data_IF_582820272127
#
_entry.id   IF_582820272127
#
_cell.length_a   1.000
_cell.length_b   1.000
_cell.length_c   1.000
_cell.angle_alpha   90.00
_cell.angle_beta   90.00
_cell.angle_gamma   90.00
#
_symmetry.space_group_name_H-M   'P 1'
#
loop_
_entity.id
_entity.type
_entity.pdbx_description
1 polymer ?
#
# COMPACT_ATOMS: atom_id res chain seq x y z
N UNK A 1 19.38 7.08 9.18
CA UNK A 1 18.64 6.37 10.62
C UNK A 1 19.07 7.52 11.60
N UNK A 2 20.88 8.08 12.13
CA UNK A 2 21.23 8.37 12.69
C UNK A 2 20.13 10.20 12.29
N UNK A 3 19.97 10.61 11.18
CA UNK A 3 19.56 11.62 10.61
C UNK A 3 17.93 11.22 11.63
N UNK A 4 17.11 10.64 11.12
CA UNK A 4 15.72 10.41 11.73
C UNK A 4 15.72 10.69 13.11
N UNK A 5 16.64 9.81 14.10
CA UNK A 5 16.26 10.17 15.76
C UNK A 5 17.10 11.46 15.36
N UNK A 6 18.05 12.12 15.18
CA UNK A 6 18.13 13.50 15.95
C UNK A 6 16.95 14.39 15.27
N UNK A 7 16.43 14.59 14.13
CA UNK A 7 15.37 15.21 13.55
C UNK A 7 14.14 14.64 14.37
N UNK A 8 13.91 13.84 15.14
CA UNK A 8 12.52 13.60 16.21
C UNK A 8 12.98 13.88 17.46
N UNK A 9 14.40 14.28 18.09
CA UNK A 9 15.00 14.91 18.90
C UNK A 9 15.01 16.23 18.77
N UNK A 10 14.01 17.11 17.73
CA UNK A 10 14.04 18.23 17.53
C UNK A 10 15.52 18.93 17.46
N UNK A 11 16.46 18.45 16.97
CA UNK A 11 18.33 18.57 16.61
C UNK A 11 18.80 18.79 15.72
N UNK A 12 17.51 18.76 14.80
CA UNK A 12 17.64 19.15 13.32
C UNK A 12 16.44 19.27 12.65
N UNK A 13 16.38 20.36 11.71
CA UNK A 13 15.04 20.66 10.82
C UNK A 13 14.81 19.90 9.78
N UNK A 14 15.65 18.63 9.36
CA UNK A 14 15.41 18.01 7.85
C UNK A 14 15.76 16.98 8.58
N UNK A 15 15.20 15.52 7.99
CA UNK A 15 15.87 14.43 7.68
C UNK A 15 15.68 13.71 6.34
N UNK A 16 16.27 12.80 5.68
CA UNK A 16 16.60 12.29 4.92
C UNK A 16 16.46 10.77 4.85
N UNK A 17 15.65 9.74 4.34
CA UNK A 17 15.21 8.53 3.87
C UNK A 17 15.48 8.02 2.81
N UNK A 18 16.38 7.99 2.02
CA UNK A 18 16.42 7.11 0.90
C UNK A 18 16.22 5.56 1.08
N UNK A 19 15.90 4.83 0.09
CA UNK A 19 16.06 3.60 -0.36
C UNK A 19 17.40 3.31 -1.04
N UNK A 20 17.90 2.08 -1.13
CA UNK A 20 19.32 1.89 -1.45
C UNK A 20 19.14 1.83 -3.42
N UNK A 21 17.66 1.50 -3.51
CA UNK A 21 17.72 1.60 -4.89
C UNK A 21 17.43 3.12 -5.60
N UNK A 22 17.01 4.25 -4.94
CA UNK A 22 16.78 5.60 -4.99
C UNK A 22 15.18 5.66 -5.32
N UNK A 23 14.55 4.53 -5.70
CA UNK A 23 13.19 4.70 -6.30
C UNK A 23 12.15 4.56 -5.07
N UNK A 24 12.95 5.04 -3.65
CA UNK A 24 12.06 5.79 -2.86
C UNK A 24 12.82 6.61 -1.89
N UNK A 25 12.06 7.75 -1.47
CA UNK A 25 12.51 8.84 -0.83
C UNK A 25 11.85 9.15 0.21
N UNK A 26 11.95 9.29 1.41
CA UNK A 26 11.00 10.02 1.95
C UNK A 26 11.85 11.47 2.89
N UNK A 27 11.21 12.44 2.70
CA UNK A 27 11.87 14.09 3.21
C UNK A 27 10.90 13.76 4.64
N UNK A 28 11.67 14.57 5.72
CA UNK A 28 11.16 15.43 6.74
C UNK A 28 11.57 16.46 7.08
N UNK A 29 10.53 17.34 7.36
CA UNK A 29 10.89 19.06 7.58
C UNK A 29 10.30 19.51 8.52
N UNK A 30 10.94 20.38 9.46
CA UNK A 30 10.18 21.09 10.44
C UNK A 30 10.27 22.37 10.01
N UNK A 31 9.30 23.65 9.87
CA UNK A 31 8.93 24.69 9.31
C UNK A 31 8.93 25.22 10.30
N UNK A 32 9.58 26.86 10.30
CA UNK A 32 9.87 27.72 10.99
C UNK A 32 8.68 27.91 12.40
N UNK A 33 7.76 27.88 11.72
CA UNK A 33 7.02 27.89 13.29
C UNK A 33 6.53 26.52 13.79
N UNK A 34 8.06 25.22 13.70
CA UNK A 34 7.39 24.16 14.25
C UNK A 34 6.71 23.07 13.99
N UNK A 35 5.96 23.01 13.39
CA UNK A 35 5.05 22.30 12.06
C UNK A 35 6.07 20.82 11.61
N UNK A 36 5.80 20.09 11.90
CA UNK A 36 6.00 18.93 10.96
C UNK A 36 5.83 18.67 9.37
N UNK A 37 6.00 18.17 8.65
CA UNK A 37 5.88 18.14 7.17
C UNK A 37 6.57 16.76 6.61
N UNK A 38 5.89 15.40 6.15
CA UNK A 38 6.68 14.68 5.35
C UNK A 38 6.58 14.61 3.76
N UNK A 39 7.35 14.44 2.69
CA UNK A 39 7.26 13.86 1.43
C UNK A 39 7.81 12.84 1.13
N UNK A 40 7.15 12.25 0.68
CA UNK A 40 7.34 10.16 0.15
C UNK A 40 7.50 10.69 -1.46
N UNK A 41 8.83 10.23 -2.04
CA UNK A 41 8.99 10.60 -3.47
C UNK A 41 9.13 8.76 -3.61
N UNK A 42 8.55 8.74 -4.40
CA UNK A 42 8.43 7.35 -5.72
C UNK A 42 8.59 7.27 -6.95
N UNK A 43 9.70 7.06 -7.29
CA UNK A 43 10.20 6.40 -8.78
C UNK A 43 9.47 5.77 -9.17
N UNK A 44 9.16 5.29 -10.29
CA UNK A 44 8.57 4.06 -11.18
C UNK A 44 8.87 4.39 -12.33
N UNK A 45 10.72 4.02 -12.78
CA UNK A 45 10.96 4.05 -14.16
C UNK A 45 10.67 5.90 -14.99
N UNK A 46 9.90 6.42 -15.61
CA UNK A 46 9.57 8.04 -15.79
C UNK A 46 8.58 8.66 -15.09
N UNK A 47 7.82 7.42 -14.37
CA UNK A 47 6.58 8.12 -13.61
C UNK A 47 7.30 8.44 -11.92
N UNK A 48 6.91 9.66 -11.75
CA UNK A 48 7.22 10.00 -10.73
C UNK A 48 5.77 10.43 -9.41
N UNK A 49 5.93 9.72 -8.35
CA UNK A 49 4.55 10.75 -7.52
C UNK A 49 5.50 11.39 -6.40
N UNK A 50 5.02 12.15 -5.67
CA UNK A 50 5.16 12.78 -4.99
C UNK A 50 4.16 13.30 -4.06
N UNK A 51 4.19 12.52 -2.68
CA UNK A 51 2.96 12.69 -1.23
C UNK A 51 3.56 13.26 -0.43
N UNK A 52 2.83 14.24 0.04
CA UNK A 52 2.97 15.32 1.18
C UNK A 52 2.08 15.02 2.05
N UNK A 53 2.35 14.98 3.63
CA UNK A 53 1.54 14.48 4.60
C UNK A 53 2.33 15.41 5.88
N UNK A 54 0.88 15.40 6.79
CA UNK A 54 1.22 16.15 8.08
C UNK A 54 2.27 15.09 8.98
N UNK A 55 2.55 15.89 9.90
CA UNK A 55 3.21 14.77 11.24
C UNK A 55 3.24 15.44 12.37
N UNK A 56 2.71 14.57 13.63
CA UNK A 56 2.63 14.54 14.85
C UNK A 56 3.93 14.15 15.60
N UNK A 57 4.69 15.18 16.25
CA UNK A 57 5.79 15.17 17.31
C UNK A 57 5.57 13.48 18.32
N UNK A 58 4.34 13.09 18.48
CA UNK A 58 3.78 12.15 19.44
C UNK A 58 4.21 10.91 18.44
N UNK A 59 3.34 10.59 17.20
CA UNK A 59 3.74 9.91 16.21
C UNK A 59 5.10 9.66 15.59
N UNK A 60 5.82 10.43 15.33
CA UNK A 60 7.35 10.53 14.66
C UNK A 60 8.17 10.35 16.42
N UNK A 61 8.07 10.74 17.28
CA UNK A 61 8.81 10.13 17.93
C UNK A 61 8.91 8.66 18.26
N UNK A 62 7.45 7.80 18.43
CA UNK A 62 7.01 6.46 18.08
C UNK A 62 7.45 5.46 16.90
N UNK A 63 7.38 5.85 15.91
CA UNK A 63 8.25 5.56 14.82
C UNK A 63 9.30 4.99 14.55
N UNK A 64 10.41 6.16 15.33
CA UNK A 64 11.91 6.14 15.54
C UNK A 64 12.35 4.48 16.22
N UNK A 65 12.22 4.16 17.15
CA UNK A 65 12.55 2.78 17.62
C UNK A 65 12.40 1.54 16.57
N UNK A 66 10.70 1.47 15.95
CA UNK A 66 10.30 0.76 14.94
C UNK A 66 11.08 0.79 13.09
N UNK A 67 11.51 1.79 13.23
CA UNK A 67 11.33 2.49 12.00
C UNK A 67 13.98 1.57 11.93
N UNK A 68 14.03 1.84 13.63
CA UNK A 68 15.67 1.30 13.60
C UNK A 68 15.72 0.26 13.66
N UNK A 69 14.80 -0.84 14.39
CA UNK A 69 14.16 -2.51 14.09
C UNK A 69 14.61 -2.87 12.46
N UNK A 70 13.49 -1.73 11.89
CA UNK A 70 13.24 -2.75 10.72
C UNK A 70 14.56 -2.48 9.72
N UNK A 71 15.24 -1.00 9.63
CA UNK A 71 16.62 -0.93 9.47
C UNK A 71 17.22 -2.25 9.86
N UNK A 72 17.75 -2.31 10.62
CA UNK A 72 18.80 -3.59 11.37
C UNK A 72 17.97 -4.49 10.30
N UNK A 73 16.68 -5.17 10.54
CA UNK A 73 16.66 -6.27 9.65
C UNK A 73 16.89 -6.70 8.61
N UNK A 74 16.75 -4.89 7.49
CA UNK A 74 17.22 -4.82 6.08
C UNK A 74 18.42 -5.11 6.19
N UNK A 75 19.57 -4.57 7.00
CA UNK A 75 20.80 -4.80 7.02
C UNK A 75 21.48 -6.07 7.59
N UNK A 76 20.81 -6.56 7.85
CA UNK A 76 21.09 -8.02 8.55
C UNK A 76 20.57 -9.18 7.27
N UNK A 77 19.69 -8.97 6.15
CA UNK A 77 19.57 -9.51 5.36
C UNK A 77 20.01 -9.15 3.62
N UNK A 78 20.82 -7.81 3.78
CA UNK A 78 21.56 -7.51 2.88
C UNK A 78 22.34 -9.00 1.93
N UNK A 79 23.01 -9.58 2.68
CA UNK A 79 24.17 -10.82 2.21
C UNK A 79 23.30 -12.02 1.55
N UNK A 80 22.01 -11.67 1.43
CA UNK A 80 21.22 -12.79 0.77
C UNK A 80 20.91 -12.73 -0.29
N UNK A 81 21.03 -11.85 -0.91
CA UNK A 81 20.27 -11.87 -2.63
C UNK A 81 21.18 -11.38 -3.60
N UNK A 82 20.50 -11.81 -4.75
CA UNK A 82 20.98 -10.99 -6.06
C UNK A 82 20.73 -9.53 -6.40
N UNK A 83 21.52 -8.73 -7.01
CA UNK A 83 21.89 -7.44 -7.53
C UNK A 83 21.04 -7.37 -8.53
N UNK A 84 20.29 -6.69 -9.05
CA UNK A 84 19.94 -6.58 -9.99
C UNK A 84 20.62 -5.50 -10.90
N UNK A 85 20.31 -5.57 -12.18
CA UNK A 85 20.95 -4.86 -13.20
C UNK A 85 20.12 -3.11 -13.29
N UNK A 86 20.80 -2.32 -13.18
CA UNK A 86 20.19 -1.09 -13.02
C UNK A 86 19.43 -0.22 -14.85
N UNK A 87 19.64 -1.06 -15.71
CA UNK A 87 19.25 -0.91 -17.00
C UNK A 87 18.10 -1.66 -17.64
N UNK A 88 17.61 -2.44 -16.11
CA UNK A 88 16.28 -3.70 -16.59
C UNK A 88 14.76 -2.28 -16.95
N UNK A 89 15.27 -1.57 -16.49
CA UNK A 89 13.73 -0.61 -16.03
C UNK A 89 13.22 0.07 -17.89
N UNK A 90 14.37 0.10 -18.33
CA UNK A 90 14.65 1.10 -19.54
C UNK A 90 13.95 -0.08 -20.70
N UNK A 91 13.19 -1.16 -20.39
CA UNK A 91 13.24 -2.10 -21.30
C UNK A 91 11.85 -2.85 -21.64
N UNK A 92 11.05 -1.93 -20.74
CA UNK A 92 9.61 -2.50 -20.32
C UNK A 92 8.68 -1.82 -21.20
N UNK A 93 7.76 -2.26 -22.09
CA UNK A 93 6.57 -1.17 -22.40
C UNK A 93 5.37 -0.92 -21.21
N UNK A 94 5.02 0.28 -21.41
CA UNK A 94 4.25 1.28 -20.85
C UNK A 94 2.98 1.11 -21.49
N UNK A 95 1.99 1.35 -20.60
CA UNK A 95 0.70 1.11 -20.36
C UNK A 95 -0.07 2.76 -20.44
N UNK A 96 -0.54 3.21 -21.12
CA UNK A 96 -1.15 4.55 -21.33
C UNK A 96 -2.68 4.66 -20.77
N UNK A 97 -2.67 5.67 -19.93
CA UNK A 97 -4.03 6.52 -19.25
C UNK A 97 -5.67 5.34 -19.39
N UNK A 98 -5.59 4.96 -17.84
CA UNK A 98 -7.19 4.66 -17.56
C UNK A 98 -7.95 5.33 -17.00
N UNK A 99 -9.22 5.84 -17.91
CA UNK A 99 -10.01 6.87 -17.76
C UNK A 99 -11.12 6.23 -16.17
N UNK A 100 -11.08 7.45 -15.17
CA UNK A 100 -12.06 7.05 -14.36
C UNK A 100 -13.56 6.78 -14.29
N UNK A 101 -13.55 5.46 -13.81
CA UNK A 101 -15.07 4.97 -13.63
C UNK A 101 -16.28 5.85 -13.08
N UNK A 102 -17.24 6.10 -13.89
CA UNK A 102 -18.53 6.53 -12.81
C UNK A 102 -18.95 5.89 -11.99
N UNK A 103 -19.23 6.65 -10.33
CA UNK A 103 -19.38 6.48 -9.50
C UNK A 103 -20.78 6.00 -9.09
N UNK A 104 -21.42 4.91 -8.26
CA UNK A 104 -22.87 4.40 -8.19
C UNK A 104 -23.58 5.18 -7.04
N UNK A 105 -24.59 6.01 -7.67
CA UNK A 105 -25.50 7.03 -6.94
C UNK A 105 -26.30 6.26 -5.72
N UNK A 106 -26.33 4.93 -5.26
CA UNK A 106 -27.07 4.65 -3.97
C UNK A 106 -27.07 3.29 -3.95
N UNK A 107 -26.59 3.08 -2.54
CA UNK A 107 -26.24 1.77 -2.01
C UNK A 107 -27.45 1.59 -0.70
N UNK A 108 -28.07 0.55 -0.17
CA UNK A 108 -28.22 0.23 1.17
C UNK A 108 -27.42 0.40 1.97
N UNK A 109 -27.03 0.82 3.61
CA UNK A 109 -26.28 0.37 4.14
C UNK A 109 -25.45 -0.99 4.62
N UNK A 110 -24.44 -1.22 4.91
CA UNK A 110 -24.12 -2.31 5.45
C UNK A 110 -24.39 -3.93 4.81
N UNK A 111 -22.84 -4.33 4.18
CA UNK A 111 -22.86 -5.64 4.66
C UNK A 111 -21.09 -6.39 4.57
N UNK A 112 -20.28 -4.87 5.11
CA UNK A 112 -19.10 -5.47 5.57
C UNK A 112 -18.63 -4.66 6.70
N UNK A 113 -17.70 -5.68 7.59
CA UNK A 113 -16.84 -5.66 8.61
C UNK A 113 -16.49 -4.45 9.48
N UNK A 114 -17.99 -4.28 10.26
CA UNK A 114 -17.48 -3.94 11.75
C UNK A 114 -17.59 -4.81 12.82
N UNK A 115 -17.30 -5.96 12.59
CA UNK A 115 -17.24 -6.83 13.97
C UNK A 115 -15.75 -7.03 14.46
N UNK A 116 -15.61 -7.20 15.35
CA UNK A 116 -14.16 -7.96 15.99
C UNK A 116 -13.99 -8.90 15.44
N UNK A 117 -13.38 -8.96 14.35
CA UNK A 117 -12.61 -9.83 13.84
C UNK A 117 -12.52 -9.84 12.46
N UNK A 118 -11.57 -10.36 11.96
CA UNK A 118 -11.15 -10.92 10.09
C UNK A 118 -11.85 -9.89 9.16
N UNK A 119 -12.37 -8.84 9.01
CA UNK A 119 -12.91 -8.26 7.42
C UNK A 119 -12.92 -8.34 6.28
N UNK A 120 -11.03 -8.71 6.28
CA UNK A 120 -10.41 -8.90 5.06
C UNK A 120 -9.03 -10.19 5.18
N UNK A 121 -9.13 -10.76 4.55
CA UNK A 121 -8.09 -11.73 3.78
C UNK A 121 -7.39 -11.63 2.94
N UNK A 122 -6.01 -12.07 2.47
CA UNK A 122 -5.30 -12.37 1.61
C UNK A 122 -4.87 -13.77 1.54
N UNK A 123 -4.88 -14.49 0.94
CA UNK A 123 -4.15 -15.87 0.79
C UNK A 123 -3.28 -15.92 -0.86
N UNK A 124 -2.15 -15.86 -0.97
CA UNK A 124 -0.95 -16.41 -1.98
C UNK A 124 -0.78 -17.76 -1.74
N UNK A 125 -0.55 -18.59 -2.90
CA UNK A 125 -0.33 -20.00 -3.25
C UNK A 125 0.95 -19.60 -4.35
N UNK A 126 1.56 -20.29 -4.37
CA UNK A 126 2.79 -20.41 -5.56
C UNK A 126 2.38 -22.21 -5.91
N UNK A 127 2.16 -22.55 -7.10
CA UNK A 127 2.22 -23.89 -7.50
C UNK A 127 3.70 -24.24 -7.76
N UNK A 128 3.80 -25.90 -7.85
CA UNK A 128 5.24 -26.03 -7.98
C UNK A 128 5.68 -25.99 -9.53
N UNK A 129 4.50 -25.42 -10.44
CA UNK A 129 4.72 -24.88 -12.04
C UNK A 129 4.98 -23.42 -12.64
N UNK A 130 5.22 -22.80 -11.59
CA UNK A 130 5.24 -21.13 -11.64
C UNK A 130 3.79 -20.20 -11.66
N UNK A 131 2.57 -21.13 -11.43
CA UNK A 131 1.42 -19.77 -11.45
C UNK A 131 1.54 -19.88 -9.31
N UNK A 132 0.63 -18.79 -9.51
CA UNK A 132 0.52 -17.97 -8.03
C UNK A 132 -0.84 -17.93 -8.39
N UNK A 133 -1.62 -17.94 -7.42
CA UNK A 133 -3.26 -17.67 -6.76
C UNK A 133 -3.56 -16.70 -5.53
N UNK A 134 -3.83 -15.93 -5.88
CA UNK A 134 -4.28 -14.97 -5.13
C UNK A 134 -6.26 -15.28 -4.48
N UNK A 135 -5.99 -15.48 -3.16
CA UNK A 135 -7.66 -15.49 -3.01
C UNK A 135 -7.76 -14.20 -1.91
N UNK A 136 -8.72 -13.85 -2.02
CA UNK A 136 -9.12 -12.25 -1.73
C UNK A 136 -10.54 -12.49 -0.83
N UNK A 137 -10.87 -12.76 0.61
CA UNK A 137 -11.88 -12.87 1.20
C UNK A 137 -12.15 -11.42 2.00
N UNK A 138 -13.61 -11.07 1.45
CA UNK A 138 -14.02 -9.81 2.45
C UNK A 138 -15.58 -10.01 2.86
N UNK A 139 -15.76 -10.21 4.34
CA UNK A 139 -16.83 -11.44 4.92
C UNK A 139 -17.05 -12.32 4.27
N UNK A 140 -18.50 -12.63 3.89
CA UNK A 140 -18.73 -13.66 3.04
C UNK A 140 -18.23 -14.13 1.66
N UNK A 141 -17.75 -12.73 1.35
CA UNK A 141 -17.52 -12.59 -0.30
C UNK A 141 -16.35 -13.12 -0.44
N UNK A 142 -15.88 -14.15 -1.28
CA UNK A 142 -14.52 -14.74 -2.00
C UNK A 142 -14.38 -14.23 -3.29
N UNK A 143 -12.83 -14.06 -3.98
CA UNK A 143 -13.09 -13.66 -4.80
C UNK A 143 -11.86 -14.15 -5.11
N UNK A 144 -11.01 -14.99 -6.32
CA UNK A 144 -9.38 -15.32 -7.13
C UNK A 144 -9.42 -14.92 -8.38
N UNK A 145 -8.07 -14.75 -8.29
CA UNK A 145 -7.20 -14.15 -9.19
C UNK A 145 -5.49 -14.76 -9.22
N UNK A 146 -5.22 -14.78 -10.12
CA UNK A 146 -3.90 -15.73 -10.49
C UNK A 146 -3.60 -15.08 -11.58
N UNK A 147 -1.81 -15.47 -11.55
CA UNK A 147 -1.36 -15.34 -12.91
C UNK A 147 0.45 -16.30 -12.87
N UNK A 148 1.19 -15.59 -14.01
CA UNK A 148 2.55 -16.40 -14.06
C UNK A 148 3.32 -15.97 -13.00
N UNK A 149 4.49 -16.82 -12.40
CA UNK A 149 5.61 -15.94 -11.84
C UNK A 149 6.52 -15.01 -12.23
N UNK A 150 6.76 -14.97 -13.37
CA UNK A 150 6.90 -13.57 -14.41
C UNK A 150 6.48 -12.63 -14.23
N UNK A 151 6.02 -12.44 -13.15
CA UNK A 151 5.41 -10.75 -12.60
C UNK A 151 5.59 -11.07 -10.72
N UNK A 152 5.94 -9.92 -10.86
CA UNK A 152 6.03 -9.72 -9.24
C UNK A 152 4.73 -9.22 -8.33
N UNK A 153 3.62 -10.20 -8.50
CA UNK A 153 2.65 -9.70 -7.74
C UNK A 153 2.49 -9.74 -6.51
N UNK A 154 3.31 -10.57 -5.52
CA UNK A 154 3.32 -9.86 -4.39
C UNK A 154 3.86 -8.59 -4.23
N UNK A 155 5.21 -8.51 -4.73
CA UNK A 155 5.86 -7.23 -4.52
C UNK A 155 4.70 -5.57 -4.86
N UNK A 156 3.80 -5.88 -5.62
CA UNK A 156 3.07 -4.75 -6.31
C UNK A 156 2.04 -5.23 -5.64
N UNK A 157 1.33 -6.13 -4.71
CA UNK A 157 0.51 -5.49 -3.80
C UNK A 157 1.09 -5.32 -2.45
N UNK A 158 2.05 -5.32 -1.89
CA UNK A 158 2.70 -4.64 -0.74
C UNK A 158 2.85 -3.25 -1.02
N UNK A 159 3.47 -2.57 -2.82
CA UNK A 159 3.24 -1.29 -2.66
C UNK A 159 1.69 -0.85 -3.11
N UNK A 160 1.32 -1.50 -3.61
CA UNK A 160 -0.36 -1.15 -3.51
C UNK A 160 -0.99 -0.73 -2.18
N UNK A 161 -0.63 -1.59 -1.05
CA UNK A 161 -0.93 -1.60 0.18
C UNK A 161 -0.44 -0.13 0.82
N UNK A 162 1.23 -0.49 0.45
CA UNK A 162 1.97 1.06 0.97
C UNK A 162 0.93 2.69 0.72
N UNK A 163 1.11 2.63 -0.66
CA UNK A 163 -0.09 3.23 -1.30
C UNK A 163 -1.25 4.02 -1.02
N UNK A 164 -2.18 2.89 -0.28
CA UNK A 164 -3.82 3.08 0.32
C UNK A 164 -3.20 3.49 1.41
N UNK A 165 -2.64 3.12 2.05
CA UNK A 165 -1.89 3.71 3.53
C UNK A 165 -1.27 5.17 3.98
N UNK A 166 -0.71 5.70 2.18
CA UNK A 166 -0.41 6.99 1.63
C UNK A 166 -1.35 8.07 1.41
N UNK A 167 -2.76 7.33 1.87
CA UNK A 167 -4.00 8.18 1.63
C UNK A 167 -3.95 8.01 -0.20
N UNK A 168 -3.60 7.44 -1.36
CA UNK A 168 -4.16 7.40 -2.44
C UNK A 168 -5.34 7.01 -2.53
N UNK A 169 -5.87 7.49 -3.31
CA UNK A 169 -7.75 7.46 -3.86
C UNK A 169 -7.60 6.24 -4.39
N UNK A 170 -6.60 5.26 -5.48
CA UNK A 170 -7.05 4.15 -5.88
C UNK A 170 -5.54 3.78 -5.90
N UNK A 171 -5.22 2.34 -6.12
CA UNK A 171 -4.03 1.61 -6.59
C UNK A 171 -4.43 0.38 -7.20
N UNK A 172 -4.05 0.05 -8.44
CA UNK A 172 -4.02 -0.85 -9.18
C UNK A 172 -2.76 -1.98 -9.05
N UNK A 173 -3.10 -3.32 -9.09
CA UNK A 173 -2.19 -4.49 -9.37
C UNK A 173 -2.94 -5.28 -10.23
N UNK A 174 -1.95 -5.45 -11.58
CA UNK A 174 -2.04 -5.99 -12.75
C UNK A 174 -1.57 -7.54 -12.49
N UNK A 175 -2.39 -8.66 -12.65
CA UNK A 175 -1.76 -10.08 -12.61
C UNK A 175 -1.38 -10.51 -14.55
N UNK A 176 -0.44 -11.40 -14.66
CA UNK A 176 -0.32 -11.53 -15.94
C UNK A 176 -0.70 -13.24 -16.05
N UNK A 177 -1.91 -13.43 -16.56
CA UNK A 177 -1.96 -15.05 -16.63
C UNK A 177 -2.15 -15.04 -18.24
N UNK A 178 -2.02 -16.52 -18.40
CA UNK A 178 -2.58 -17.00 -19.73
C UNK A 178 -3.58 -17.56 -20.12
N UNK A 179 -4.59 -16.98 -21.22
CA UNK A 179 -4.55 -15.92 -21.65
C UNK A 179 -4.64 -14.85 -21.65
N UNK A 180 -4.88 -14.25 -20.38
CA UNK A 180 -5.89 -12.83 -20.10
C UNK A 180 -5.34 -12.06 -18.93
N UNK A 181 -5.29 -10.99 -18.74
CA UNK A 181 -4.86 -10.20 -17.60
C UNK A 181 -5.62 -10.03 -16.79
N UNK A 182 -5.69 -10.02 -15.60
CA UNK A 182 -6.56 -9.52 -14.31
C UNK A 182 -5.83 -8.51 -13.53
N UNK A 183 -7.00 -7.52 -12.91
CA UNK A 183 -6.58 -6.42 -12.48
C UNK A 183 -7.40 -6.65 -11.50
N UNK A 184 -6.59 -6.35 -9.75
CA UNK A 184 -7.16 -5.93 -8.92
C UNK A 184 -6.88 -4.67 -8.26
N UNK A 185 -8.02 -4.02 -8.28
CA UNK A 185 -8.23 -2.26 -8.07
C UNK A 185 -8.52 -1.90 -6.29
N UNK A 186 -7.90 -1.49 -5.94
CA UNK A 186 -8.16 -0.69 -4.75
C UNK A 186 -8.57 0.28 -4.52
N UNK A 187 -9.80 1.33 -4.44
CA UNK A 187 -9.98 2.33 -3.96
C UNK A 187 -10.82 2.90 -2.68
N UNK A 188 -10.72 4.05 -2.30
CA UNK A 188 -10.61 4.71 -1.13
C UNK A 188 -11.76 5.28 -1.60
N UNK A 189 -13.08 4.99 -0.60
CA UNK A 189 -14.29 5.73 -1.05
C UNK A 189 -14.25 6.19 0.85
N UNK A 190 -15.33 7.67 0.85
CA UNK A 190 -15.64 7.99 1.75
C UNK A 190 -16.58 7.39 2.18
N UNK A 191 -16.97 6.78 3.28
CA UNK A 191 -17.83 6.30 3.91
C UNK A 191 -19.31 7.25 4.16
N UNK A 192 -18.36 7.92 5.44
CA UNK A 192 -19.49 9.39 5.98
C UNK A 192 -18.59 10.18 6.41
N UNK A 193 -18.91 11.34 6.63
CA UNK A 193 -18.14 12.61 7.21
C UNK A 193 -18.81 13.17 8.25
N UNK A 194 -18.33 13.37 9.58
CA UNK A 194 -19.21 13.71 10.49
C UNK A 194 -18.86 15.47 10.56
N UNK A 195 -19.73 16.38 10.56
CA UNK A 195 -19.71 17.25 11.10
C UNK A 195 -18.60 18.15 12.23
N UNK A 196 -17.77 19.23 11.37
CA UNK A 196 -16.91 19.85 13.09
C UNK A 196 -17.40 20.01 13.92
N UNK A 197 -17.89 18.96 15.27
CA UNK A 197 -17.65 20.08 16.33
C UNK A 197 -17.64 21.70 16.64
N UNK A 198 -16.50 22.06 16.12
CA UNK A 198 -16.16 23.20 16.68
C UNK A 198 -15.82 24.07 15.22
N UNK A 199 -16.56 25.42 14.62
CA UNK A 199 -16.15 26.24 13.95
C UNK A 199 -15.29 26.85 13.65
N UNK A 200 -14.38 25.98 11.96
CA UNK A 200 -13.19 26.23 11.43
C UNK A 200 -12.36 25.38 11.95
N UNK A 201 -13.02 24.35 12.51
CA UNK A 201 -11.95 22.62 12.82
C UNK A 201 -12.92 21.89 11.17
N UNK A 202 -11.67 20.68 10.10
CA UNK A 202 -12.71 20.06 9.34
C UNK A 202 -12.80 19.44 9.84
N UNK A 203 -14.32 18.59 9.69
CA UNK A 203 -14.88 17.51 9.94
C UNK A 203 -14.69 16.41 9.66
N UNK A 204 -14.70 15.10 10.73
CA UNK A 204 -14.21 14.10 10.34
C UNK A 204 -14.57 13.30 9.38
N UNK A 205 -13.46 12.45 8.62
CA UNK A 205 -14.15 11.96 7.22
C UNK A 205 -13.79 10.47 7.46
N UNK A 206 -14.47 9.17 7.45
CA UNK A 206 -14.21 7.78 7.84
C UNK A 206 -14.23 7.04 5.99
N UNK A 207 -12.92 6.42 5.77
CA UNK A 207 -13.05 6.08 4.60
C UNK A 207 -13.27 4.16 4.78
N UNK A 208 -13.67 3.67 3.57
CA UNK A 208 -13.23 2.30 3.00
C UNK A 208 -12.70 2.36 2.36
N UNK A 209 -12.78 0.53 1.48
CA UNK A 209 -11.56 0.48 0.73
C UNK A 209 -12.40 -0.61 -0.39
N UNK A 210 -12.72 -0.25 -1.62
CA UNK A 210 -13.27 -0.87 -2.67
C UNK A 210 -11.92 -1.92 -2.86
N UNK A 211 -12.39 -3.26 -2.96
CA UNK A 211 -11.44 -4.84 -3.58
C UNK A 211 -12.25 -4.86 -4.86
N UNK A 212 -12.17 -4.76 -5.80
CA UNK A 212 -12.21 -5.38 -6.91
C UNK A 212 -11.17 -5.84 -7.65
N UNK A 213 -11.88 -7.35 -8.31
CA UNK A 213 -10.84 -8.03 -9.17
C UNK A 213 -11.75 -7.95 -10.57
N UNK A 214 -10.89 -7.20 -11.76
CA UNK A 214 -11.45 -7.38 -13.12
C UNK A 214 -10.99 -8.44 -14.32
N UNK A 215 -11.38 -9.44 -15.00
CA UNK A 215 -10.92 -9.68 -16.18
C UNK A 215 -10.75 -8.81 -17.11
N UNK A 216 -9.47 -8.59 -17.79
CA UNK A 216 -9.24 -7.40 -19.15
C UNK A 216 -9.27 -8.57 -20.72
N UNK A 217 -9.66 -9.75 -20.33
CA UNK A 217 -9.65 -10.41 -22.03
C UNK A 217 -10.37 -10.21 -22.62
N UNK A 218 -12.01 -9.80 -21.98
CA UNK A 218 -13.09 -9.63 -23.32
C UNK A 218 -13.20 -8.12 -23.25
N UNK A 219 -12.40 -7.65 -23.18
CA UNK A 219 -12.86 -6.03 -23.55
C UNK A 219 -11.16 -5.34 -22.78
N UNK A 220 -10.44 -5.04 -23.02
CA UNK A 220 -9.11 -4.04 -22.88
C UNK A 220 -9.56 -2.44 -22.41
N UNK A 221 -10.73 -2.26 -23.65
CA UNK A 221 -10.93 -0.95 -23.93
C UNK A 221 -12.02 -0.63 -23.08
N UNK A 222 -12.53 -1.21 -22.50
CA UNK A 222 -14.20 -0.81 -21.99
C UNK A 222 -14.15 -1.28 -20.42
N UNK A 223 -12.86 -1.35 -19.57
CA UNK A 223 -12.64 -1.71 -18.40
C UNK A 223 -12.91 -3.14 -17.79
N UNK A 224 -12.70 -4.62 -18.78
CA UNK A 224 -12.95 -5.51 -18.18
C UNK A 224 -13.98 -6.34 -17.58
N UNK A 225 -14.47 -7.14 -17.28
CA UNK A 225 -15.52 -8.01 -16.79
C UNK A 225 -15.08 -7.86 -15.27
N UNK A 226 -16.14 -7.43 -14.57
CA UNK A 226 -16.01 -7.47 -13.15
C UNK A 226 -16.50 -9.00 -12.51
N UNK A 227 -15.51 -9.10 -11.43
CA UNK A 227 -15.37 -10.54 -11.46
C UNK A 227 -15.85 -10.98 -9.95
N UNK A 228 -15.59 -10.20 -9.12
CA UNK A 228 -15.32 -10.06 -7.02
C UNK A 228 -15.32 -8.11 -6.94
N UNK A 229 -16.36 -7.92 -6.58
CA UNK A 229 -16.58 -6.77 -5.78
C UNK A 229 -16.86 -6.38 -4.21
N UNK A 230 -16.09 -5.95 -3.25
CA UNK A 230 -16.23 -5.65 -2.01
C UNK A 230 -15.40 -4.56 -1.69
N UNK A 231 -16.58 -4.80 -0.23
CA UNK A 231 -16.18 -3.08 0.08
C UNK A 231 -15.52 -3.14 1.57
N UNK A 232 -14.61 -3.21 1.98
CA UNK A 232 -13.75 -2.97 3.32
C UNK A 232 -14.03 -2.13 3.99
N UNK A 233 -13.42 -2.40 5.14
CA UNK A 233 -14.24 -1.45 6.62
C UNK A 233 -12.93 -0.09 6.62
N UNK A 234 -11.60 -0.12 5.86
CA UNK A 234 -10.97 0.78 5.51
C UNK A 234 -9.63 0.66 4.63
N UNK A 235 -8.92 1.14 3.98
CA UNK A 235 -7.81 1.12 3.50
C UNK A 235 -6.39 0.39 4.20
N UNK A 236 -6.37 0.85 5.79
CA UNK A 236 -5.75 0.09 6.71
C UNK A 236 -6.19 -0.95 6.62
N UNK A 237 -7.36 -1.80 7.12
CA UNK A 237 -7.83 -2.85 7.19
C UNK A 237 -7.02 -4.16 5.73
N UNK A 238 -7.34 -3.53 4.81
CA UNK A 238 -6.73 -3.80 3.30
C UNK A 238 -5.22 -4.55 3.46
N UNK A 239 -4.55 -3.52 3.69
CA UNK A 239 -3.26 -3.15 4.02
C UNK A 239 -2.90 -4.23 5.24
N UNK A 240 -3.41 -4.16 6.12
CA UNK A 240 -3.03 -5.23 7.24
C UNK A 240 -3.52 -6.71 6.99
N UNK A 241 -4.05 -6.75 5.73
CA UNK A 241 -4.62 -8.43 5.47
C UNK A 241 -3.23 -8.60 4.57
N UNK A 242 -3.18 -7.60 3.62
CA UNK A 242 -1.77 -8.33 2.56
C UNK A 242 -0.29 -8.42 3.24
N UNK A 243 -0.05 -6.92 4.11
CA UNK A 243 0.95 -7.69 5.05
C UNK A 243 1.10 -8.88 5.66
N UNK A 244 -0.10 -9.11 6.49
CA UNK A 244 -0.18 -10.41 6.86
C UNK A 244 -0.17 -11.75 6.03
N UNK A 245 -0.63 -11.73 5.00
CA UNK A 245 -0.20 -12.75 3.68
C UNK A 245 0.93 -12.59 3.49
N UNK A 246 1.76 -11.53 3.05
CA UNK A 246 3.07 -11.42 3.14
C UNK A 246 3.89 -12.25 4.02
N UNK A 247 3.87 -11.61 5.13
CA UNK A 247 4.59 -11.83 6.56
C UNK A 247 5.23 -13.70 6.50
N UNK A 248 3.91 -14.56 6.20
CA UNK A 248 4.18 -15.28 5.86
C UNK A 248 5.06 -16.19 4.98
N UNK A 249 5.28 -15.85 3.86
CA UNK A 249 6.34 -15.90 2.99
C UNK A 249 7.80 -15.63 3.06
N UNK A 250 7.48 -14.78 4.46
CA UNK A 250 9.16 -14.04 4.74
C UNK A 250 9.85 -14.53 5.91
N UNK A 251 9.19 -15.10 6.59
CA UNK A 251 9.14 -15.78 7.90
C UNK A 251 11.21 -16.05 8.03
N UNK A 252 12.02 -16.16 6.60
CA UNK A 252 13.19 -16.29 6.42
C UNK A 252 14.09 -14.76 6.08
N UNK A 253 13.40 -13.87 6.37
CA UNK A 253 14.27 -12.93 5.29
C UNK A 253 12.91 -13.07 4.12
N UNK A 254 13.04 -11.48 3.87
CA UNK A 254 12.04 -11.25 2.56
C UNK A 254 12.53 -11.03 1.38
N UNK A 255 14.35 -10.77 1.62
CA UNK A 255 15.17 -10.74 0.10
C UNK A 255 15.05 -9.23 0.02
N UNK A 256 14.74 -9.02 -1.64
CA UNK A 256 14.73 -8.23 -2.67
C UNK A 256 13.28 -7.39 -2.02
N UNK A 257 12.56 -7.85 -1.56
CA UNK A 257 11.13 -7.41 -0.51
C UNK A 257 11.35 -6.64 0.82
N UNK A 258 12.55 -7.29 1.25
CA UNK A 258 12.83 -6.53 2.27
C UNK A 258 12.35 -5.04 2.59
N UNK A 259 12.96 -4.18 1.66
CA UNK A 259 12.30 -2.49 1.62
C UNK A 259 11.35 -2.47 1.67
N UNK A 260 10.34 -3.33 0.85
CA UNK A 260 9.09 -2.59 0.54
C UNK A 260 8.17 -3.20 1.77
N UNK A 261 8.76 -4.36 2.12
CA UNK A 261 8.23 -5.34 3.72
C UNK A 261 8.01 -4.34 4.87
N UNK A 262 9.12 -3.68 5.29
CA UNK A 262 9.89 -2.69 5.80
C UNK A 262 9.51 -1.36 6.08
N UNK A 263 9.05 -0.83 4.83
CA UNK A 263 8.08 0.17 4.53
C UNK A 263 6.40 0.35 4.86
N UNK A 264 6.14 -1.03 4.35
CA UNK A 264 4.62 -1.44 4.72
C UNK A 264 4.42 -1.18 6.73
N UNK A 265 5.82 -2.26 7.23
CA UNK A 265 5.48 -2.64 8.35
C UNK A 265 5.23 -1.08 9.53
N UNK A 266 6.31 -0.84 8.93
CA UNK A 266 6.45 1.18 9.44
C UNK A 266 5.54 1.70 9.16
N UNK A 267 4.95 2.00 8.13
CA UNK A 267 3.73 2.96 7.82
C UNK A 267 2.16 2.05 8.66
N UNK A 268 1.73 0.69 8.29
CA UNK A 268 0.93 0.27 9.57
C UNK A 268 0.85 0.79 11.17
N UNK A 269 2.20 0.48 11.68
CA UNK A 269 2.58 1.07 12.74
C UNK A 269 2.20 2.46 13.22
N UNK A 270 2.46 3.28 12.44
CA UNK A 270 2.89 4.93 12.46
C UNK A 270 1.48 5.82 12.07
N UNK A 271 0.86 5.45 11.23
CA UNK A 271 -0.87 5.14 10.59
C UNK A 271 -1.67 5.51 11.80
N UNK A 272 -2.15 6.35 12.68
CA UNK A 272 -3.01 5.81 13.57
C UNK A 272 -4.26 5.14 13.05
N UNK A 273 -4.83 4.37 13.80
CA UNK A 273 -5.87 3.60 13.89
C UNK A 273 -6.57 4.96 14.19
N UNK A 274 -8.43 4.66 12.96
CA UNK A 274 -8.72 5.37 13.47
C UNK A 274 -9.84 5.31 14.14
N UNK A 275 -10.42 6.08 15.07
CA UNK A 275 -10.91 5.76 16.43
C UNK A 275 -12.45 4.97 15.61
N UNK A 276 -12.50 3.41 16.53
CA UNK A 276 -13.68 2.56 15.51
C UNK A 276 -13.54 2.21 14.41
N UNK A 277 -11.79 1.29 14.20
CA UNK A 277 -11.53 0.67 13.55
C UNK A 277 -11.01 -0.82 14.55
#
# INVERSE_FOLDING_TARGET
>A
MKALRVFAENRRDDAFLGSLGGSMRVTLRRSEHGSLQGEAFFQHGPSSQTVSFSLWDASLQAAVAQAEIALERVLAADHLGWIPDPNFLERMPHVTDPQPPEMPRAFPAWDAGLGEGEDVTFDYEVDGYGWYAITVKVGDKTGETGGSYLTDSKGDLIRAALAMLAGADKAEVTFRGEPGHVVLELQRVNLRSDEATEVGLPGRSYFGCWVRIRDLYDNPVGGGTLEFEALCRSPRAVAEAIYRMALAHFEGGAGFWSPAMASLEGALKTVPRQPGE
#
